data_IF_729976277636
#
_entry.id   IF_729976277636
#
_cell.length_a   1.000
_cell.length_b   1.000
_cell.length_c   1.000
_cell.angle_alpha   90.00
_cell.angle_beta   90.00
_cell.angle_gamma   90.00
#
_symmetry.space_group_name_H-M   'P 1'
#
loop_
_entity.id
_entity.type
_entity.pdbx_description
1 polymer ?
#
# COMPACT_ATOMS: atom_id res chain seq x y z
N UNK A 1 14.20 -14.29 1.81
CA UNK A 1 14.60 -13.85 3.02
C UNK A 1 15.33 -12.43 2.75
N UNK A 2 14.88 -11.74 3.44
CA UNK A 2 15.94 -9.77 4.06
C UNK A 2 16.70 -10.66 5.07
N UNK A 3 18.18 -10.61 5.19
CA UNK A 3 18.89 -10.80 6.17
C UNK A 3 18.79 -10.00 7.08
N UNK A 4 18.14 -8.38 6.58
CA UNK A 4 18.71 -7.00 6.99
C UNK A 4 17.43 -6.83 7.98
N UNK A 5 16.50 -7.41 8.25
CA UNK A 5 15.27 -6.61 8.75
C UNK A 5 14.93 -6.97 9.99
N UNK A 6 15.83 -8.01 10.66
CA UNK A 6 16.32 -8.00 12.18
C UNK A 6 17.43 -7.19 12.36
N UNK A 7 17.87 -6.53 11.87
CA UNK A 7 19.15 -5.53 11.93
C UNK A 7 18.50 -3.95 12.11
N UNK A 8 17.06 -3.56 11.33
CA UNK A 8 16.66 -2.45 11.52
C UNK A 8 15.52 -2.40 12.16
N UNK A 9 14.81 -3.12 12.71
CA UNK A 9 14.02 -3.59 13.58
C UNK A 9 14.34 -3.38 14.98
N UNK A 10 15.74 -3.87 15.02
CA UNK A 10 16.55 -3.87 16.16
C UNK A 10 16.97 -2.49 16.44
N UNK A 11 16.88 -1.61 16.03
CA UNK A 11 17.95 -0.09 15.24
C UNK A 11 16.35 0.91 15.78
N UNK A 12 15.11 0.12 15.54
CA UNK A 12 14.27 1.15 15.60
C UNK A 12 13.52 0.81 17.10
N UNK A 13 14.02 -0.09 18.10
CA UNK A 13 13.36 -0.46 19.26
C UNK A 13 12.08 -1.29 18.82
N UNK A 14 12.08 -1.79 17.56
CA UNK A 14 10.70 -2.72 17.38
C UNK A 14 11.15 -4.29 17.53
N UNK A 15 10.60 -4.93 18.33
CA UNK A 15 10.06 -6.65 17.85
C UNK A 15 10.31 -7.14 16.77
N UNK A 16 11.27 -7.89 16.15
CA UNK A 16 10.92 -9.12 14.61
C UNK A 16 10.19 -10.60 15.32
N UNK A 17 9.24 -10.47 14.80
CA UNK A 17 8.40 -11.34 15.03
C UNK A 17 8.61 -12.25 13.23
N UNK A 18 9.21 -13.40 13.06
CA UNK A 18 8.96 -13.85 12.01
C UNK A 18 7.85 -15.40 11.63
N UNK A 19 6.77 -15.25 10.93
CA UNK A 19 5.76 -15.85 10.97
C UNK A 19 5.79 -16.66 9.45
N UNK A 20 6.48 -17.71 9.67
CA UNK A 20 6.22 -18.56 8.04
C UNK A 20 4.90 -19.40 7.81
N UNK A 21 4.17 -19.38 8.47
CA UNK A 21 2.73 -20.34 8.86
C UNK A 21 1.72 -19.17 8.97
N UNK A 22 0.76 -18.93 8.27
CA UNK A 22 -0.52 -18.43 8.89
C UNK A 22 -0.87 -17.47 7.84
N UNK A 23 -2.36 -16.51 8.21
CA UNK A 23 -2.32 -15.60 7.50
C UNK A 23 -1.39 -14.51 6.48
N UNK A 24 -1.33 -14.54 5.39
CA UNK A 24 -1.01 -13.61 4.77
C UNK A 24 -1.03 -12.22 5.15
N UNK A 25 0.47 -11.79 5.33
CA UNK A 25 0.95 -10.42 6.00
C UNK A 25 0.07 -9.07 5.58
N UNK A 26 -0.95 -8.60 6.10
CA UNK A 26 -1.25 -7.49 5.66
C UNK A 26 -1.09 -6.71 4.14
N UNK A 27 0.86 -6.26 4.36
CA UNK A 27 1.67 -5.68 3.76
C UNK A 27 1.80 -6.16 1.99
N UNK A 28 2.01 -7.75 2.24
CA UNK A 28 2.21 -8.60 1.45
C UNK A 28 0.18 -8.85 0.42
N UNK A 29 -0.52 -8.82 1.28
CA UNK A 29 -2.26 -9.09 0.67
C UNK A 29 -2.36 -7.52 -0.12
N UNK A 30 -1.67 -6.24 0.40
CA UNK A 30 -1.90 -5.04 0.18
C UNK A 30 -0.86 -5.71 -1.53
N UNK A 31 0.27 -5.44 -1.35
CA UNK A 31 1.57 -5.48 -2.87
C UNK A 31 0.71 -6.31 -3.60
N UNK A 32 -0.30 -7.49 -3.31
CA UNK A 32 -0.61 -8.71 -4.56
C UNK A 32 -2.02 -8.19 -4.84
N UNK A 33 -2.50 -7.28 -4.35
CA UNK A 33 -3.64 -6.22 -5.26
C UNK A 33 -2.94 -5.24 -6.03
N UNK A 34 -1.85 -4.34 -5.22
CA UNK A 34 -1.38 -3.54 -6.47
C UNK A 34 -0.70 -4.05 -7.43
N UNK A 35 -0.04 -5.57 -7.65
CA UNK A 35 0.39 -6.30 -8.67
C UNK A 35 -1.18 -6.37 -9.55
N UNK A 36 -2.22 -6.95 -8.67
CA UNK A 36 -3.36 -7.55 -10.06
C UNK A 36 -3.30 -6.70 -10.19
N UNK A 37 -4.03 -5.10 -10.11
CA UNK A 37 -4.39 -3.74 -10.82
C UNK A 37 -3.51 -3.57 -11.55
N UNK A 38 -2.18 -3.39 -11.67
CA UNK A 38 -1.25 -2.89 -12.36
C UNK A 38 -1.22 -4.27 -13.88
N UNK A 39 -1.54 -5.12 -13.54
CA UNK A 39 -1.28 -6.54 -14.29
C UNK A 39 -2.68 -5.86 -15.24
N UNK A 40 -3.66 -4.89 -15.42
CA UNK A 40 -5.10 -4.88 -15.99
C UNK A 40 -4.04 -3.55 -17.56
N UNK A 41 -3.22 -3.01 -16.74
CA UNK A 41 -2.38 -2.40 -17.73
C UNK A 41 -1.03 -3.13 -18.17
N UNK A 42 -0.84 -4.12 -18.36
CA UNK A 42 0.51 -5.09 -19.02
C UNK A 42 1.29 -4.72 -18.51
N UNK A 43 1.45 -3.83 -16.91
CA UNK A 43 2.03 -3.64 -16.28
C UNK A 43 3.01 -2.17 -16.97
N UNK A 44 2.46 -1.39 -18.27
CA UNK A 44 2.91 -0.75 -18.62
C UNK A 44 2.76 0.34 -18.50
N UNK A 45 3.32 1.46 -17.97
CA UNK A 45 2.55 2.70 -18.11
C UNK A 45 3.75 3.45 -19.19
N UNK A 46 3.31 3.58 -20.17
CA UNK A 46 3.65 4.18 -21.68
C UNK A 46 3.84 5.55 -21.36
N UNK A 47 5.65 5.58 -21.40
CA UNK A 47 6.04 7.01 -21.79
C UNK A 47 7.19 6.97 -20.49
N UNK A 48 8.42 8.46 -20.35
CA UNK A 48 9.17 8.06 -19.72
C UNK A 48 8.89 8.87 -18.24
N UNK A 49 7.84 9.26 -18.20
CA UNK A 49 7.51 10.36 -17.08
C UNK A 49 6.82 9.60 -16.06
N UNK A 50 7.76 9.44 -14.50
CA UNK A 50 7.60 8.71 -13.50
C UNK A 50 6.20 9.56 -12.54
N UNK A 51 6.10 10.52 -12.96
CA UNK A 51 4.62 11.14 -12.83
C UNK A 51 3.23 10.30 -12.88
N UNK A 52 3.35 9.77 -14.03
CA UNK A 52 1.99 8.34 -14.42
C UNK A 52 2.25 7.56 -13.13
N UNK A 53 3.42 6.49 -12.89
CA UNK A 53 3.19 5.69 -11.98
C UNK A 53 2.86 6.44 -10.42
N UNK A 54 3.59 7.66 -9.93
CA UNK A 54 2.99 8.48 -9.04
C UNK A 54 1.54 8.47 -8.85
N UNK A 55 0.96 8.95 -9.97
CA UNK A 55 -0.28 9.38 -9.96
C UNK A 55 -1.56 7.96 -9.74
N UNK A 56 -1.09 6.72 -10.70
CA UNK A 56 -1.87 5.60 -10.54
C UNK A 56 -1.16 5.18 -8.63
N UNK A 57 -0.74 4.92 -8.51
CA UNK A 57 -0.01 5.05 -6.83
C UNK A 57 -0.74 5.25 -5.88
N UNK A 58 -0.98 6.93 -6.05
CA UNK A 58 -1.25 7.85 -5.59
C UNK A 58 -3.13 7.72 -5.37
N UNK A 59 -3.76 7.01 -6.56
CA UNK A 59 -4.70 6.64 -7.07
C UNK A 59 -5.43 5.11 -6.23
N UNK A 60 -4.45 4.60 -6.47
CA UNK A 60 -4.66 3.20 -5.96
C UNK A 60 -4.71 3.49 -4.63
N UNK A 61 -4.05 3.85 -4.09
CA UNK A 61 -4.18 4.23 -2.27
C UNK A 61 -5.03 4.85 -1.86
N UNK A 62 -5.85 6.02 -2.42
CA UNK A 62 -7.09 6.47 -2.05
C UNK A 62 -8.23 5.76 -2.24
N UNK A 63 -7.92 5.13 -3.59
CA UNK A 63 -9.22 3.27 -3.62
C UNK A 63 -9.09 2.65 -2.95
N UNK A 64 -7.85 1.85 -2.40
CA UNK A 64 -7.83 0.87 -1.53
C UNK A 64 -8.32 1.15 0.13
N UNK A 65 -7.68 2.64 0.24
CA UNK A 65 -8.26 3.14 1.85
C UNK A 65 -9.48 3.52 2.44
N UNK A 66 -10.12 4.07 1.23
CA UNK A 66 -11.49 4.96 1.10
C UNK A 66 -12.38 4.39 0.54
N UNK A 67 -12.19 3.55 -0.56
CA UNK A 67 -13.52 3.37 -1.51
C UNK A 67 -14.00 1.91 -1.87
N UNK A 68 -13.01 1.12 -1.31
CA UNK A 68 -12.95 -0.45 -1.41
C UNK A 68 -13.52 -0.89 -0.35
N UNK A 69 -14.37 -1.61 -0.11
CA UNK A 69 -14.97 -2.63 0.87
C UNK A 69 -13.70 -3.56 1.01
N UNK A 70 -13.04 -3.90 1.89
CA UNK A 70 -12.06 -5.18 2.44
C UNK A 70 -13.38 -6.18 3.17
N UNK A 71 -13.69 -7.19 2.78
CA UNK A 71 -13.73 -8.66 3.05
C UNK A 71 -13.98 -8.60 4.58
N UNK A 72 -12.50 -8.19 5.23
CA UNK A 72 -12.50 -8.09 6.51
C UNK A 72 -13.31 -7.09 7.60
N UNK A 73 -13.41 -6.21 7.13
CA UNK A 73 -13.65 -5.15 8.03
C UNK A 73 -15.17 -4.73 7.36
N UNK A 74 -16.21 -5.13 6.24
CA UNK A 74 -17.18 -4.31 5.93
C UNK A 74 -17.15 -3.33 5.18
N UNK A 75 -16.50 -2.68 5.93
CA UNK A 75 -16.14 -1.16 5.16
C UNK A 75 -14.76 -0.84 4.32
N UNK A 76 -14.62 0.40 4.16
CA UNK A 76 -13.08 0.53 3.60
C UNK A 76 -12.25 1.28 4.97
N UNK A 77 -11.41 1.27 5.06
CA UNK A 77 -10.01 0.86 6.50
C UNK A 77 -10.11 2.26 6.63
N UNK A 78 -10.28 3.08 6.03
CA UNK A 78 -9.55 5.12 6.35
C UNK A 78 -11.04 5.86 6.13
N UNK A 79 -10.90 7.13 7.46
CA UNK A 79 -12.02 7.82 6.85
C UNK A 79 -11.71 8.84 5.86
N UNK A 80 -12.04 9.12 4.92
CA UNK A 80 -11.62 10.44 3.81
C UNK A 80 -11.68 11.58 4.49
N UNK A 81 -12.43 11.96 5.29
CA UNK A 81 -12.28 12.98 5.79
C UNK A 81 -10.79 13.75 6.60
N UNK A 82 -10.72 12.81 7.36
CA UNK A 82 -9.51 12.95 7.92
C UNK A 82 -7.94 13.03 6.41
N UNK A 83 -7.98 11.74 5.79
CA UNK A 83 -6.99 11.62 4.71
C UNK A 83 -7.04 13.23 3.87
N UNK A 84 -8.27 14.02 3.36
CA UNK A 84 -8.10 15.15 2.62
C UNK A 84 -7.68 16.56 3.56
N UNK A 85 -7.71 16.41 4.61
CA UNK A 85 -7.23 17.30 5.54
C UNK A 85 -5.57 17.48 5.56
N UNK A 86 -4.84 16.02 5.57
CA UNK A 86 -3.96 16.11 5.84
C UNK A 86 -3.25 16.18 4.34
N UNK A 87 -3.65 15.73 3.63
CA UNK A 87 -3.01 15.46 1.80
C UNK A 87 -3.29 17.02 1.14
N UNK A 88 -4.56 17.88 1.17
CA UNK A 88 -4.69 18.67 0.20
C UNK A 88 -3.47 19.81 0.61
N UNK A 89 -3.45 19.79 1.87
CA UNK A 89 -1.97 20.82 1.92
C UNK A 89 -0.66 20.56 1.13
N UNK A 90 -0.33 19.31 0.70
CA UNK A 90 0.86 18.99 0.33
C UNK A 90 0.71 19.06 -1.42
N UNK A 91 -0.63 19.22 -1.77
CA UNK A 91 -0.83 18.75 -3.00
C UNK A 91 -0.95 20.57 -4.10
N UNK A 92 -0.72 21.45 -2.81
CA UNK A 92 -0.92 22.68 -3.80
C UNK A 92 0.53 23.58 -4.26
#
# INVERSE_FOLDING_TARGET
>A
KGPWYKSAFKSLGLDYLHVTFGPRNSVERWFRTLKERTKRFWNNFRGKDWRRVHRFVFLFAFWYNFVRIHSSFGDPPGDVTEWLQEVMPQLS
#
